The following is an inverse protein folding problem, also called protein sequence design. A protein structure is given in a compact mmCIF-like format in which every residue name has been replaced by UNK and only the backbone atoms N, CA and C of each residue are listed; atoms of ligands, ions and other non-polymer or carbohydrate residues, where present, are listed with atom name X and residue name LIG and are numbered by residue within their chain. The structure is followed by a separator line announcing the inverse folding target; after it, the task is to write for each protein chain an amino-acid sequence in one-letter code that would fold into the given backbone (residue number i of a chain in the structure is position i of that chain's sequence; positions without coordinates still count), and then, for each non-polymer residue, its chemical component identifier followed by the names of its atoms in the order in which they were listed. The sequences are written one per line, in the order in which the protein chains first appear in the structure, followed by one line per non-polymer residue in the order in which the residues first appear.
data_IF_743018578902
#
_entry.id   IF_743018578902
#
_cell.length_a   1.000
_cell.length_b   1.000
_cell.length_c   1.000
_cell.angle_alpha   90.00
_cell.angle_beta   90.00
_cell.angle_gamma   90.00
#
_symmetry.space_group_name_H-M   'P 1'
#
loop_
_entity.id
_entity.type
_entity.pdbx_description
1 polymer ?
#
# COMPACT_ATOMS: atom_id res chain seq x y z
N UNK A 1 20.59 -4.34 -16.35
CA UNK A 1 20.81 -3.26 -15.39
C UNK A 1 19.14 -4.70 -14.21
N UNK A 2 19.83 -5.13 -12.99
CA UNK A 2 18.35 -5.63 -12.50
C UNK A 2 18.46 -4.89 -11.76
N UNK A 3 17.50 -3.57 -11.54
CA UNK A 3 16.38 -2.90 -10.27
C UNK A 3 16.48 -3.64 -9.57
N UNK A 4 16.88 -3.80 -8.60
CA UNK A 4 16.33 -4.31 -7.18
C UNK A 4 15.58 -3.49 -6.64
N UNK A 5 14.31 -3.91 -7.26
CA UNK A 5 13.18 -3.40 -6.72
C UNK A 5 12.43 -3.89 -5.29
N UNK A 6 12.55 -3.31 -4.13
CA UNK A 6 12.11 -3.77 -3.04
C UNK A 6 10.63 -3.34 -2.90
N UNK A 7 9.89 -4.96 -2.22
CA UNK A 7 9.03 -4.81 -2.30
C UNK A 7 8.48 -4.67 -0.69
N UNK A 8 7.43 -3.85 -0.42
CA UNK A 8 6.36 -3.73 1.10
C UNK A 8 5.28 -4.31 0.95
N UNK A 9 4.88 -5.33 1.91
CA UNK A 9 3.37 -5.80 2.08
C UNK A 9 2.94 -5.15 3.49
N UNK A 10 1.58 -4.27 2.88
CA UNK A 10 1.32 -4.29 4.15
C UNK A 10 0.03 -4.74 4.17
N UNK A 11 -1.15 -5.46 5.56
CA UNK A 11 -2.39 -5.76 5.59
C UNK A 11 -3.14 -5.07 6.43
N UNK A 12 -3.67 -4.88 6.79
CA UNK A 12 -4.78 -4.47 7.41
C UNK A 12 -6.23 -4.61 7.09
N UNK A 13 -6.86 -5.34 9.05
CA UNK A 13 -8.35 -5.56 8.90
C UNK A 13 -9.13 -4.41 8.53
N UNK A 14 -9.94 -4.22 7.55
CA UNK A 14 -11.06 -3.18 7.38
C UNK A 14 -12.14 -3.46 8.31
N UNK A 15 -12.90 -2.24 8.40
CA UNK A 15 -14.44 -2.25 8.96
C UNK A 15 -15.74 -2.94 8.54
N UNK A 16 -16.24 -3.32 8.87
CA UNK A 16 -17.69 -3.24 8.14
C UNK A 16 -17.74 -2.12 7.31
N UNK A 17 -18.08 -2.42 6.20
CA UNK A 17 -18.79 -1.66 5.35
C UNK A 17 -20.01 -1.56 4.39
N UNK A 18 -20.85 -0.77 4.62
CA UNK A 18 -21.79 -1.27 3.87
C UNK A 18 -22.09 -0.50 2.03
N UNK A 19 -21.03 0.63 2.12
CA UNK A 19 -21.05 1.47 0.99
C UNK A 19 -19.55 1.15 0.37
N UNK A 20 -19.79 1.01 -0.86
CA UNK A 20 -18.60 0.79 -1.92
C UNK A 20 -17.52 2.26 -1.80
N UNK A 21 -18.17 3.55 -1.70
CA UNK A 21 -17.13 4.79 -1.32
C UNK A 21 -16.55 4.71 0.06
N UNK A 22 -17.02 4.07 1.45
CA UNK A 22 -16.19 4.50 2.32
C UNK A 22 -15.36 3.63 2.61
N UNK A 23 -15.43 2.28 1.83
CA UNK A 23 -14.41 1.07 1.61
C UNK A 23 -13.43 1.64 0.55
N UNK A 24 -13.88 2.38 -0.46
CA UNK A 24 -12.86 2.62 -1.42
C UNK A 24 -11.78 3.98 -0.86
N UNK A 25 -12.39 5.00 0.18
CA UNK A 25 -11.67 6.12 0.79
C UNK A 25 -10.86 5.55 1.75
N UNK A 26 -11.22 4.60 2.80
CA UNK A 26 -10.16 3.89 3.19
C UNK A 26 -9.21 2.82 2.98
N UNK A 27 -9.28 2.44 2.09
CA UNK A 27 -8.58 1.92 1.22
C UNK A 27 -7.45 2.64 0.42
N UNK A 28 -7.48 3.58 -0.09
CA UNK A 28 -6.93 4.63 -1.07
C UNK A 28 -5.88 5.60 0.37
N UNK A 29 -6.77 5.89 1.27
CA UNK A 29 -5.87 6.26 2.65
C UNK A 29 -4.82 5.50 3.58
N UNK A 30 -5.06 4.35 3.38
CA UNK A 30 -3.90 3.25 3.47
C UNK A 30 -2.44 3.25 2.94
N UNK A 31 -3.39 3.17 1.43
CA UNK A 31 -2.41 2.94 0.27
C UNK A 31 -1.48 4.75 0.08
N UNK A 32 -2.45 5.52 0.48
CA UNK A 32 -1.24 6.84 0.90
C UNK A 32 -0.33 7.05 1.80
N UNK A 33 -1.02 6.49 2.75
CA UNK A 33 -0.14 6.51 4.11
C UNK A 33 1.08 5.72 4.12
N UNK A 34 0.95 4.59 3.40
CA UNK A 34 1.86 3.61 3.36
C UNK A 34 3.05 4.05 2.26
N UNK A 35 2.66 5.00 1.11
CA UNK A 35 3.53 5.66 0.27
C UNK A 35 4.46 6.63 1.16
N UNK A 36 3.59 7.46 1.65
CA UNK A 36 4.19 8.46 2.50
C UNK A 36 5.41 8.37 3.07
N UNK A 37 5.35 6.93 4.64
CA UNK A 37 5.90 6.47 5.11
C UNK A 37 6.98 5.59 3.92
N UNK A 38 7.10 5.02 3.29
CA UNK A 38 8.20 4.55 2.24
C UNK A 38 9.06 5.80 1.99
N UNK A 39 8.12 6.93 1.61
CA UNK A 39 9.12 8.23 1.29
C UNK A 39 10.39 8.59 2.34
N UNK A 40 9.15 8.97 3.44
CA UNK A 40 10.13 9.30 4.87
C UNK A 40 10.91 8.44 5.19
N UNK A 41 10.69 7.04 5.33
CA UNK A 41 11.70 6.21 6.41
C UNK A 41 12.82 6.02 5.58
N UNK A 42 13.49 5.81 4.18
CA UNK A 42 14.30 4.88 3.19
C UNK A 42 14.84 5.64 2.28
N UNK A 43 14.75 7.32 2.18
CA UNK A 43 14.82 7.20 0.76
C UNK A 43 14.43 6.80 -0.69
N UNK A 44 13.65 6.20 -0.20
CA UNK A 44 13.41 5.44 -1.33
C UNK A 44 12.49 5.80 -2.29
N UNK A 45 12.25 5.96 -3.67
CA UNK A 45 10.96 6.50 -4.42
C UNK A 45 9.92 5.28 -4.54
N UNK A 46 8.82 5.70 -4.71
CA UNK A 46 7.54 4.34 -4.73
C UNK A 46 7.38 4.69 -5.89
N UNK A 47 7.70 3.39 -6.48
CA UNK A 47 7.33 3.35 -8.16
C UNK A 47 6.11 2.72 -9.18
N UNK A 48 5.59 1.84 -7.59
CA UNK A 48 4.22 1.50 -8.00
C UNK A 48 3.30 0.79 -6.78
N UNK A 49 2.32 1.16 -6.46
CA UNK A 49 0.83 1.09 -5.24
C UNK A 49 0.21 -0.21 -6.26
N UNK A 50 -0.28 -1.13 -5.87
CA UNK A 50 -1.33 -2.44 -5.77
C UNK A 50 -1.65 -2.18 -4.49
N UNK A 51 -3.25 -2.69 -4.87
CA UNK A 51 -3.96 -2.75 -3.47
C UNK A 51 -4.84 -3.72 -4.05
N UNK A 52 -5.09 -4.78 -2.85
CA UNK A 52 -6.35 -5.73 -2.98
C UNK A 52 -7.55 -5.67 -2.03
N UNK A 53 -8.62 -6.08 -1.70
CA UNK A 53 -9.46 -6.62 -0.90
C UNK A 53 -9.46 -8.20 -0.74
N UNK A 54 -9.38 -8.60 0.10
CA UNK A 54 -9.63 -9.81 0.51
C UNK A 54 -10.74 -10.35 1.31
N UNK A 55 -11.74 -10.94 1.30
CA UNK A 55 -12.91 -11.21 2.46
C UNK A 55 -12.57 -12.85 2.94
N UNK A 56 -11.87 -12.94 4.58
CA UNK A 56 -11.67 -13.76 4.95
C UNK A 56 -12.50 -13.96 6.33
N UNK A 57 -12.66 -15.37 6.67
CA UNK A 57 -13.76 -15.39 8.41
C UNK A 57 -14.49 -14.11 8.53
N UNK A 58 -15.42 -13.86 7.15
CA UNK A 58 -16.43 -13.14 7.34
C UNK A 58 -16.07 -11.10 7.76
N UNK A 59 -14.96 -11.10 7.23
CA UNK A 59 -14.20 -9.64 7.71
C UNK A 59 -13.30 -9.48 6.16
N UNK A 60 -13.24 -8.15 6.44
CA UNK A 60 -12.48 -7.80 4.80
C UNK A 60 -11.33 -7.23 5.19
N UNK A 61 -10.32 -7.41 4.40
CA UNK A 61 -8.61 -6.66 4.38
C UNK A 61 -8.03 -6.47 2.89
N UNK A 62 -7.39 -5.19 4.12
CA UNK A 62 -7.02 -4.50 2.70
C UNK A 62 -5.76 -4.48 2.59
N UNK A 63 -5.15 -5.06 0.99
CA UNK A 63 -3.07 -5.11 1.20
C UNK A 63 -3.07 -4.23 0.31
N UNK A 64 -1.82 -3.21 0.65
CA UNK A 64 -1.19 -2.82 -0.10
C UNK A 64 0.58 -3.83 -0.41
N UNK A 65 0.75 -3.40 -1.52
CA UNK A 65 2.22 -3.71 -2.43
C UNK A 65 2.88 -2.30 -3.15
N UNK A 66 3.30 -1.82 -2.11
CA UNK A 66 4.50 -0.49 -2.92
C UNK A 66 5.87 -1.37 -3.65
N UNK A 67 6.09 -1.15 -4.23
CA UNK A 67 7.56 -1.14 -5.08
C UNK A 67 8.16 -0.17 -5.27
N UNK A 68 9.51 -0.54 -4.28
CA UNK A 68 10.17 0.60 -4.12
C UNK A 68 11.36 0.52 -5.00
N UNK A 69 12.42 1.94 -5.06
CA UNK A 69 13.93 1.90 -5.93
C UNK A 69 14.23 2.51 -4.65
N UNK A 70 15.55 2.43 -5.08
CA UNK A 70 16.74 3.55 -3.90
C UNK A 70 16.79 5.00 -5.28
N UNK A 71 16.82 6.16 -4.19
CA UNK A 71 16.98 7.25 -4.64
C UNK A 71 18.15 7.32 -5.49
N UNK A 72 18.32 7.37 -6.42
CA UNK A 72 19.59 7.91 -7.18
C UNK A 72 20.05 9.47 -7.11
N UNK A 73 20.72 9.83 -6.21
CA UNK A 73 21.31 11.18 -5.85
C UNK A 73 22.33 11.60 -6.99
N UNK A 74 22.07 11.96 -7.94
CA UNK A 74 22.64 12.93 -8.96
C UNK A 74 23.44 14.07 -8.53
#
# INVERSE_FOLDING_TARGET
MSADHSYEISTIQLGPYDDLAKLTVDLANHASTAATLAWQAEGQVVVSISHSITWIDGKLFGTVLLTTDEQTLN
#
